data_IF_323762509109
#
_entry.id   IF_323762509109
#
_cell.length_a   1.000
_cell.length_b   1.000
_cell.length_c   1.000
_cell.angle_alpha   90.00
_cell.angle_beta   90.00
_cell.angle_gamma   90.00
#
_symmetry.space_group_name_H-M   'P 1'
#
loop_
_entity.id
_entity.type
_entity.pdbx_description
1 polymer ?
#
# COMPACT_ATOMS: atom_id res chain seq x y z
N UNK A 1 -12.87 2.90 2.88
CA UNK A 1 -11.71 3.22 4.26
C UNK A 1 -10.71 2.32 4.48
N UNK A 2 -9.76 1.90 3.96
CA UNK A 2 -8.87 0.66 4.58
C UNK A 2 -7.87 1.53 5.57
N UNK A 3 -7.86 1.22 6.62
CA UNK A 3 -6.70 1.63 7.66
C UNK A 3 -5.98 0.13 8.48
N UNK A 4 -4.37 0.82 8.16
CA UNK A 4 -3.30 -0.24 8.84
C UNK A 4 -2.81 0.98 10.19
N UNK A 5 -2.89 -0.12 11.47
CA UNK A 5 -1.80 0.57 12.57
C UNK A 5 -1.24 -0.53 13.06
N UNK A 6 0.46 -0.11 13.19
CA UNK A 6 1.06 -0.51 13.90
C UNK A 6 1.51 0.42 15.32
N UNK A 7 1.49 0.10 16.37
CA UNK A 7 1.99 1.59 17.60
C UNK A 7 3.84 1.75 17.65
N UNK A 8 4.06 2.23 18.47
CA UNK A 8 4.10 3.69 18.35
C UNK A 8 4.87 4.46 17.52
N UNK A 9 4.43 5.37 16.89
CA UNK A 9 5.21 6.51 15.91
C UNK A 9 4.25 6.08 14.62
N UNK A 10 3.14 5.39 14.58
CA UNK A 10 2.09 4.92 13.74
C UNK A 10 1.88 5.45 12.36
N UNK A 11 2.28 5.04 11.29
CA UNK A 11 2.11 5.62 9.92
C UNK A 11 0.82 4.65 9.92
N UNK A 12 -0.17 5.69 9.82
CA UNK A 12 -1.97 5.38 8.69
C UNK A 12 -1.63 5.18 7.74
N UNK A 13 -1.73 4.50 6.97
CA UNK A 13 -2.31 4.75 5.18
C UNK A 13 -3.46 4.60 5.11
N UNK A 14 -4.38 5.70 4.48
CA UNK A 14 -5.39 6.51 4.04
C UNK A 14 -5.11 6.40 2.23
N UNK A 15 -6.25 5.33 2.21
CA UNK A 15 -6.46 5.25 0.39
C UNK A 15 -8.02 5.65 0.46
N UNK A 16 -8.35 6.96 -0.75
CA UNK A 16 -9.22 7.37 -0.77
C UNK A 16 -9.20 6.70 -2.66
N UNK A 17 -10.76 6.44 -2.96
CA UNK A 17 -10.48 6.62 -4.59
C UNK A 17 -11.70 7.53 -5.00
N UNK A 18 -11.54 8.45 -5.74
CA UNK A 18 -12.57 9.59 -6.51
C UNK A 18 -12.71 9.01 -7.66
N UNK A 19 -13.41 8.55 -8.13
CA UNK A 19 -13.60 7.85 -9.67
C UNK A 19 -12.88 7.20 -9.97
N UNK A 20 -11.91 7.45 -11.03
CA UNK A 20 -10.45 6.73 -11.63
C UNK A 20 -9.18 7.29 -10.98
N UNK A 21 -8.90 8.11 -9.57
CA UNK A 21 -8.26 8.78 -9.10
C UNK A 21 -8.13 8.37 -7.56
N UNK A 22 -6.68 7.21 -7.62
CA UNK A 22 -6.40 6.93 -6.11
C UNK A 22 -5.55 7.81 -5.61
N UNK A 23 -6.00 8.54 -3.74
CA UNK A 23 -5.48 9.20 -3.41
C UNK A 23 -4.64 8.51 -2.28
N UNK A 24 -3.37 8.50 -2.02
CA UNK A 24 -2.84 7.72 -0.67
C UNK A 24 -2.45 8.99 0.07
N UNK A 25 -2.29 8.92 1.23
CA UNK A 25 -1.89 9.67 2.30
C UNK A 25 -1.22 8.42 3.32
N UNK A 26 0.14 9.12 3.71
CA UNK A 26 0.99 8.16 4.90
C UNK A 26 1.11 9.33 5.63
N UNK A 27 0.24 9.22 6.88
CA UNK A 27 0.06 9.83 7.88
C UNK A 27 1.04 9.39 9.02
N UNK A 28 2.19 10.06 9.86
CA UNK A 28 2.78 9.82 10.67
C UNK A 28 2.06 10.61 11.94
N UNK A 29 2.06 9.12 12.90
CA UNK A 29 1.26 10.30 14.14
C UNK A 29 2.44 10.01 15.22
N UNK A 30 3.13 10.73 15.96
CA UNK A 30 4.10 11.17 17.05
C UNK A 30 3.36 10.27 18.66
N UNK A 31 1.95 9.81 18.36
CA UNK A 31 1.42 9.43 19.47
C UNK A 31 1.95 8.12 19.77
N UNK A 32 3.05 7.88 20.78
CA UNK A 32 3.23 6.91 21.92
C UNK A 32 0.95 6.94 22.93
N UNK A 33 1.12 5.71 23.15
CA UNK A 33 0.03 5.62 23.76
C UNK A 33 -0.26 6.20 25.28
N UNK A 34 0.40 7.40 25.56
CA UNK A 34 0.40 7.85 26.53
C UNK A 34 0.05 9.74 26.83
N UNK A 35 -0.33 9.98 26.12
CA UNK A 35 -0.64 11.50 26.14
C UNK A 35 -2.21 12.01 24.70
N UNK A 36 -3.06 12.17 24.93
CA UNK A 36 -4.14 12.09 24.59
C UNK A 36 -4.82 13.65 23.60
N UNK A 37 -3.71 14.51 24.29
CA UNK A 37 -3.77 16.02 24.46
C UNK A 37 -2.89 16.77 23.17
N UNK A 38 -2.03 16.02 22.14
CA UNK A 38 -1.74 16.71 21.72
C UNK A 38 -1.39 15.61 20.19
N UNK A 39 -2.30 15.83 19.42
CA UNK A 39 -2.62 15.22 17.74
C UNK A 39 -1.50 15.92 17.22
N UNK A 40 0.26 15.71 17.04
CA UNK A 40 1.11 15.68 16.06
C UNK A 40 1.29 14.69 15.03
N UNK A 41 -0.26 14.58 14.44
CA UNK A 41 0.05 13.80 13.18
C UNK A 41 0.29 14.75 11.69
N UNK A 42 1.41 14.28 10.85
CA UNK A 42 1.48 14.95 9.67
C UNK A 42 1.72 14.49 8.76
N UNK A 43 1.32 14.59 7.63
CA UNK A 43 1.35 14.49 6.44
C UNK A 43 2.59 13.70 5.72
N UNK A 44 3.01 12.63 6.12
CA UNK A 44 4.60 12.04 5.61
C UNK A 44 4.55 11.96 3.90
N UNK A 45 3.61 11.32 3.58
CA UNK A 45 3.09 11.41 2.27
C UNK A 45 1.96 11.56 1.40
N UNK A 46 1.90 12.03 0.26
CA UNK A 46 1.06 12.21 -0.53
C UNK A 46 1.10 12.47 -1.39
N UNK A 47 0.52 11.30 -2.57
CA UNK A 47 0.04 11.35 -3.76
C UNK A 47 -1.13 11.05 -4.27
N UNK A 48 -1.62 11.80 -5.40
CA UNK A 48 -2.35 10.61 -6.32
C UNK A 48 -2.27 10.45 -7.54
N UNK A 49 -2.74 9.38 -8.27
CA UNK A 49 -2.44 9.17 -9.62
C UNK A 49 -4.20 8.72 -9.96
N UNK A 50 -3.91 7.88 -11.22
CA UNK A 50 -4.88 7.44 -11.64
C UNK A 50 -4.39 5.81 -11.49
N UNK A 51 -5.74 5.35 -10.91
CA UNK A 51 -6.13 4.15 -9.72
C UNK A 51 -5.55 2.72 -10.94
N UNK A 52 -6.07 3.14 -12.24
CA UNK A 52 -5.31 2.19 -13.44
C UNK A 52 -4.04 2.30 -13.43
N UNK A 53 -3.56 3.25 -13.72
CA UNK A 53 -1.63 3.14 -13.64
C UNK A 53 -1.06 2.66 -12.37
N UNK A 54 -1.50 3.08 -11.22
CA UNK A 54 -1.45 2.42 -10.00
C UNK A 54 -1.18 0.98 -10.09
N UNK A 55 -2.63 0.57 -10.81
CA UNK A 55 -2.49 -0.66 -10.07
C UNK A 55 -1.52 -1.75 -11.04
N UNK A 56 -1.33 -1.09 -12.73
CA UNK A 56 -0.16 -1.50 -13.46
C UNK A 56 0.87 -1.57 -13.06
N UNK A 57 1.22 -0.34 -12.12
CA UNK A 57 2.52 0.07 -11.54
C UNK A 57 2.98 -1.60 -10.51
N UNK A 58 2.13 -1.42 -9.64
CA UNK A 58 2.10 -2.35 -8.48
C UNK A 58 2.15 -4.29 -9.13
N UNK A 59 1.49 -4.63 -10.07
CA UNK A 59 1.44 -6.01 -10.91
C UNK A 59 2.84 -5.84 -11.39
N UNK A 60 3.69 -4.41 -12.26
CA UNK A 60 4.43 -4.73 -12.60
C UNK A 60 5.98 -5.07 -11.91
N UNK A 61 5.79 -3.97 -10.54
CA UNK A 61 7.14 -4.42 -9.52
C UNK A 61 7.06 -5.45 -8.78
N UNK A 62 5.67 -6.24 -8.51
CA UNK A 62 5.61 -7.56 -8.23
C UNK A 62 6.29 -8.70 -9.04
N UNK A 63 5.71 -8.53 -10.39
CA UNK A 63 6.59 -9.50 -11.48
C UNK A 63 8.02 -8.92 -11.73
N UNK A 64 8.47 -8.25 -11.34
CA UNK A 64 9.93 -7.86 -11.38
C UNK A 64 10.77 -8.56 -10.09
N UNK A 65 10.33 -8.37 -9.15
CA UNK A 65 10.34 -9.03 -8.03
C UNK A 65 10.22 -10.40 -8.09
N UNK A 66 8.98 -11.30 -8.94
CA UNK A 66 9.09 -12.72 -9.11
C UNK A 66 10.34 -12.59 -9.81
N UNK A 67 10.58 -12.40 -10.67
CA UNK A 67 11.87 -12.60 -11.91
C UNK A 67 12.97 -12.85 -11.22
N UNK A 68 13.64 -11.28 -10.39
CA UNK A 68 14.83 -11.39 -9.66
C UNK A 68 14.83 -12.35 -8.20
N UNK A 69 14.17 -12.49 -7.62
CA UNK A 69 14.15 -13.61 -6.39
C UNK A 69 13.52 -14.68 -6.49
N UNK A 70 12.54 -14.95 -7.67
CA UNK A 70 11.78 -16.12 -7.08
C UNK A 70 10.93 -15.91 -6.26
N UNK A 71 9.37 -16.70 -6.00
CA UNK A 71 8.58 -17.17 -4.59
C UNK A 71 9.37 -16.98 -3.73
N UNK A 72 10.30 -17.97 -3.58
CA UNK A 72 11.64 -18.90 -2.67
C UNK A 72 12.20 -17.88 -2.32
N UNK A 73 13.11 -17.39 -3.01
CA UNK A 73 13.97 -15.96 -2.56
C UNK A 73 13.22 -15.11 -2.01
N UNK A 74 12.17 -14.78 -2.27
CA UNK A 74 11.45 -13.60 -2.15
C UNK A 74 11.22 -14.07 -0.33
N UNK A 75 10.44 -14.97 0.10
CA UNK A 75 10.56 -15.54 0.96
C UNK A 75 11.60 -15.74 2.49
N UNK A 76 12.55 -15.80 1.99
CA UNK A 76 13.68 -16.06 2.35
C UNK A 76 14.20 -14.46 3.03
N UNK A 77 13.94 -13.10 2.04
CA UNK A 77 14.56 -11.74 2.51
C UNK A 77 13.19 -11.29 2.67
N UNK A 78 11.99 -11.85 2.73
CA UNK A 78 10.87 -10.90 3.47
C UNK A 78 10.69 -11.61 5.00
N UNK A 79 10.68 -12.75 4.63
CA UNK A 79 10.22 -13.57 6.06
C UNK A 79 9.06 -14.17 5.88
N UNK A 80 8.34 -13.49 4.74
CA UNK A 80 6.79 -14.12 4.47
C UNK A 80 6.55 -14.73 2.93
N UNK A 81 5.39 -15.75 2.69
CA UNK A 81 5.07 -15.56 1.28
C UNK A 81 4.57 -14.67 0.36
N UNK A 82 5.40 -15.30 -1.04
CA UNK A 82 5.02 -14.33 -2.31
C UNK A 82 3.26 -14.05 -2.14
N UNK A 83 2.93 -12.87 -2.58
CA UNK A 83 1.54 -12.42 -2.20
C UNK A 83 0.67 -12.88 -3.68
N UNK A 84 0.95 -13.84 -4.00
CA UNK A 84 0.09 -14.61 -5.33
C UNK A 84 -1.11 -14.69 -5.08
N UNK A 85 -2.02 -14.76 -4.58
CA UNK A 85 -3.37 -15.06 -4.30
C UNK A 85 -3.74 -12.80 -4.08
N UNK A 86 -2.98 -12.24 -3.63
CA UNK A 86 -3.69 -11.04 -3.72
C UNK A 86 -3.20 -10.19 -5.27
N UNK A 87 -2.56 -10.70 -5.75
CA UNK A 87 -1.89 -9.92 -6.88
C UNK A 87 -2.58 -10.87 -8.30
N UNK A 88 -3.49 -12.09 -7.96
CA UNK A 88 -3.89 -12.93 -9.00
C UNK A 88 -5.66 -12.09 -9.10
N UNK A 89 -6.36 -11.44 -7.34
CA UNK A 89 -7.28 -10.90 -7.18
C UNK A 89 -7.20 -9.41 -7.81
N UNK A 90 -5.80 -8.64 -7.44
CA UNK A 90 -5.61 -7.37 -8.67
C UNK A 90 -5.52 -7.24 -10.01
N UNK A 91 -5.11 -8.53 -10.51
CA UNK A 91 -4.74 -8.42 -11.87
C UNK A 91 -6.55 -8.46 -12.70
N UNK A 92 -7.16 -9.68 -12.08
CA UNK A 92 -8.38 -9.67 -12.55
C UNK A 92 -9.66 -8.29 -11.98
N UNK A 93 -9.23 -8.11 -11.15
CA UNK A 93 -9.94 -6.14 -10.86
C UNK A 93 -9.34 -5.24 -12.08
N UNK A 94 -7.99 -5.59 -11.89
CA UNK A 94 -7.65 -4.59 -13.37
C UNK A 94 -8.02 -4.82 -14.71
N UNK A 95 -8.34 -5.95 -14.81
CA UNK A 95 -9.08 -5.77 -16.30
C UNK A 95 -10.35 -4.78 -16.55
N UNK A 96 -11.26 -4.82 -15.09
CA UNK A 96 -12.51 -3.74 -15.36
C UNK A 96 -12.26 -2.57 -14.84
N UNK A 97 -10.87 -1.84 -14.74
CA UNK A 97 -10.87 -0.24 -14.31
C UNK A 97 -10.51 0.25 -15.89
N UNK A 98 -11.58 0.63 -16.80
CA UNK A 98 -11.51 1.64 -18.08
C UNK A 98 -10.54 2.25 -17.39
N UNK A 99 -9.29 2.34 -18.76
CA UNK A 99 -8.72 3.53 -19.09
C UNK A 99 -9.17 4.88 -18.96
#
# INVERSE_FOLDING_TARGET
>A
MCLWNDEPGAYQWVFKKLNNILELEIIQSEQTFKNPSIDKSHIAFSGHENLGRFVHRVLREFSMLKTEYSTDGYQCLWGHEFPLQALNRLSIGAKSIKQ
#
